data_IF_667242409120
#
_entry.id   IF_667242409120
#
_cell.length_a   1.000
_cell.length_b   1.000
_cell.length_c   1.000
_cell.angle_alpha   90.00
_cell.angle_beta   90.00
_cell.angle_gamma   90.00
#
_symmetry.space_group_name_H-M   'P 1'
#
loop_
_entity.id
_entity.type
_entity.pdbx_description
1 polymer ?
#
# COMPACT_ATOMS: atom_id res chain seq x y z
N UNK A 1 10.36 1.19 -29.11
CA UNK A 1 10.67 1.33 -28.02
C UNK A 1 9.18 2.81 -27.56
N UNK A 2 7.91 2.82 -27.27
CA UNK A 2 7.24 3.30 -27.77
C UNK A 2 7.52 4.46 -26.81
N UNK A 3 7.70 5.79 -27.12
CA UNK A 3 7.61 7.04 -26.21
C UNK A 3 6.56 7.31 -25.67
N UNK A 4 7.51 7.16 -24.17
CA UNK A 4 6.68 7.78 -23.16
C UNK A 4 6.18 9.15 -22.93
N UNK A 5 4.63 9.42 -23.48
CA UNK A 5 4.44 10.46 -22.83
C UNK A 5 5.01 11.32 -21.88
N UNK A 6 5.91 12.30 -22.19
CA UNK A 6 7.06 13.58 -21.56
C UNK A 6 6.19 14.12 -20.32
N UNK A 7 5.27 14.46 -20.70
CA UNK A 7 3.70 15.30 -19.73
C UNK A 7 3.62 14.07 -18.86
N UNK A 8 2.96 12.99 -19.17
CA UNK A 8 2.71 12.04 -17.95
C UNK A 8 3.63 11.84 -16.94
N UNK A 9 5.11 11.23 -17.74
CA UNK A 9 5.85 10.84 -16.88
C UNK A 9 6.29 11.70 -15.76
N UNK A 10 6.22 13.58 -16.34
CA UNK A 10 6.73 14.62 -15.68
C UNK A 10 5.55 14.96 -14.44
N UNK A 11 4.41 14.58 -14.85
CA UNK A 11 3.37 14.47 -13.85
C UNK A 11 3.17 13.08 -12.88
N UNK A 12 3.88 12.26 -13.03
CA UNK A 12 4.06 10.83 -12.42
C UNK A 12 5.39 11.26 -11.12
N UNK A 13 6.14 12.04 -11.65
CA UNK A 13 7.38 12.24 -11.10
C UNK A 13 7.54 13.14 -9.96
N UNK A 14 6.65 14.39 -10.64
CA UNK A 14 6.23 15.45 -9.62
C UNK A 14 5.13 14.80 -8.35
N UNK A 15 4.04 13.94 -8.60
CA UNK A 15 3.58 12.99 -7.76
C UNK A 15 4.57 12.28 -6.49
N UNK A 16 5.38 11.70 -7.24
CA UNK A 16 6.86 10.89 -6.11
C UNK A 16 7.69 12.05 -5.73
N UNK A 17 7.50 13.27 -5.32
CA UNK A 17 8.23 14.10 -5.00
C UNK A 17 7.32 14.92 -4.12
N UNK A 18 6.04 15.40 -4.20
CA UNK A 18 5.09 16.40 -3.66
C UNK A 18 4.86 15.38 -2.43
N UNK A 19 4.23 16.15 -0.91
CA UNK A 19 4.46 15.68 0.35
C UNK A 19 3.38 14.81 0.04
N UNK A 20 3.45 13.20 0.46
CA UNK A 20 2.38 11.82 0.28
C UNK A 20 1.16 12.31 1.08
N UNK A 21 1.16 12.83 2.17
CA UNK A 21 0.31 13.42 3.03
C UNK A 21 -1.11 14.39 2.39
N UNK A 22 -0.89 14.93 0.89
CA UNK A 22 -1.63 15.68 0.13
C UNK A 22 -2.19 14.98 -1.13
N UNK A 23 -1.80 13.52 -1.14
CA UNK A 23 -1.81 13.10 -2.74
C UNK A 23 -2.93 13.27 -2.63
N UNK A 24 -4.09 13.14 -2.23
CA UNK A 24 -5.53 13.59 -2.76
C UNK A 24 -5.63 14.73 -3.50
N UNK A 25 -5.48 15.86 -2.57
CA UNK A 25 -5.06 17.47 -3.44
C UNK A 25 -4.25 17.72 -4.03
N UNK A 26 -3.49 16.79 -4.78
CA UNK A 26 -1.91 16.80 -5.30
C UNK A 26 -2.42 16.63 -6.49
N UNK A 27 -3.17 15.09 -6.88
CA UNK A 27 -4.26 14.59 -7.25
C UNK A 27 -5.12 15.34 -8.25
N UNK A 28 -6.35 15.76 -7.76
CA UNK A 28 -7.01 16.57 -7.95
C UNK A 28 -6.46 17.95 -8.44
N UNK A 29 -5.56 18.30 -7.88
CA UNK A 29 -5.12 19.65 -8.81
C UNK A 29 -4.85 19.28 -10.11
N UNK A 30 -4.00 18.34 -9.92
CA UNK A 30 -3.33 18.05 -11.55
C UNK A 30 -4.09 17.26 -12.53
N UNK A 31 -5.37 16.87 -12.45
CA UNK A 31 -6.91 16.49 -12.89
C UNK A 31 -6.78 18.20 -13.16
N UNK A 32 -7.11 18.73 -12.61
CA UNK A 32 -7.91 19.87 -12.91
C UNK A 32 -6.51 21.07 -13.86
N UNK A 33 -5.78 20.33 -13.72
CA UNK A 33 -4.26 21.56 -14.26
C UNK A 33 -4.29 20.34 -16.03
N UNK A 34 -4.55 19.57 -16.03
CA UNK A 34 -4.44 18.10 -17.46
C UNK A 34 -5.48 17.53 -17.54
N UNK A 35 -6.73 18.26 -17.81
CA UNK A 35 -7.68 17.21 -17.79
C UNK A 35 -7.31 16.05 -18.25
N UNK A 36 -7.24 16.30 -19.77
CA UNK A 36 -6.49 15.16 -20.63
C UNK A 36 -5.71 13.57 -20.26
N UNK A 37 -5.09 13.60 -19.06
CA UNK A 37 -4.91 12.87 -18.00
C UNK A 37 -5.28 12.32 -16.96
N UNK A 38 -6.66 12.68 -16.58
CA UNK A 38 -7.38 12.32 -14.99
C UNK A 38 -7.62 10.88 -15.30
N UNK A 39 -7.93 10.01 -16.18
CA UNK A 39 -8.26 8.62 -15.99
C UNK A 39 -6.67 8.22 -16.03
N UNK A 40 -5.81 8.77 -16.69
CA UNK A 40 -4.23 7.71 -16.22
C UNK A 40 -4.11 8.11 -14.60
N UNK A 41 -3.91 9.65 -14.23
CA UNK A 41 -3.70 9.87 -13.08
C UNK A 41 -4.74 9.47 -11.80
N UNK A 42 -5.52 9.10 -12.44
CA UNK A 42 -6.53 8.25 -11.08
C UNK A 42 -6.50 6.88 -11.21
N UNK A 43 -5.77 6.25 -12.38
CA UNK A 43 -5.83 4.62 -13.04
C UNK A 43 -4.51 4.31 -12.35
N UNK A 44 -3.55 5.27 -11.88
CA UNK A 44 -2.17 5.04 -11.53
C UNK A 44 -1.21 5.69 -10.49
N UNK A 45 -2.29 6.22 -10.03
CA UNK A 45 -1.85 6.99 -8.49
C UNK A 45 -2.98 6.83 -7.05
N UNK A 46 -2.20 5.35 -6.26
CA UNK A 46 -2.61 5.12 -4.98
C UNK A 46 -3.24 6.16 -4.41
N UNK A 47 -4.83 6.69 -3.64
CA UNK A 47 -4.59 7.76 -2.77
C UNK A 47 -5.07 6.31 -1.71
N UNK A 48 -4.99 7.35 -0.50
CA UNK A 48 -5.86 6.92 0.70
C UNK A 48 -7.03 6.26 0.81
N UNK A 49 -6.97 5.23 1.70
CA UNK A 49 -8.33 4.62 1.74
C UNK A 49 -9.54 4.90 2.34
N UNK A 50 -11.04 5.29 1.76
CA UNK A 50 -11.72 5.76 2.25
C UNK A 50 -12.48 5.13 3.16
N UNK A 51 -13.03 5.18 4.06
CA UNK A 51 -14.34 4.13 5.15
C UNK A 51 -15.17 4.58 4.91
N UNK A 52 -16.25 3.72 4.17
CA UNK A 52 -17.40 4.15 3.88
C UNK A 52 -18.68 2.60 5.09
N UNK A 53 -19.62 3.23 4.63
CA UNK A 53 -20.79 2.31 5.69
C UNK A 53 -21.44 1.52 4.91
N UNK A 54 -21.88 0.18 5.51
CA UNK A 54 -22.87 -0.16 4.42
C UNK A 54 -24.16 -0.12 4.62
N UNK A 55 -25.18 -0.37 3.88
CA UNK A 55 -26.96 0.27 4.30
C UNK A 55 -27.03 0.29 5.82
N UNK A 56 -28.28 1.02 6.12
CA UNK A 56 -28.28 0.36 7.62
C UNK A 56 -27.65 0.32 9.23
N UNK A 57 -26.47 1.55 8.52
CA UNK A 57 -25.26 1.68 9.36
C UNK A 57 -25.05 0.32 9.74
N UNK A 58 -24.83 -0.36 8.73
CA UNK A 58 -24.03 -1.83 8.89
C UNK A 58 -22.57 -1.76 8.92
N UNK A 59 -21.72 -2.90 8.52
CA UNK A 59 -20.23 -3.06 8.62
C UNK A 59 -19.56 -1.87 7.84
N UNK A 60 -18.91 -1.43 8.29
CA UNK A 60 -17.55 -0.72 7.71
C UNK A 60 -17.25 -1.20 6.35
N UNK A 61 -16.74 -0.68 5.70
CA UNK A 61 -15.71 -1.38 4.28
C UNK A 61 -14.98 -0.22 3.85
N UNK A 62 -13.66 -0.57 2.74
CA UNK A 62 -12.96 0.44 2.12
C UNK A 62 -13.46 1.12 0.83
N UNK A 63 -13.28 2.02 0.30
CA UNK A 63 -13.57 2.44 -0.96
C UNK A 63 -12.03 3.02 -1.52
N UNK A 64 -11.83 2.73 -2.63
CA UNK A 64 -11.39 3.14 -3.93
C UNK A 64 -11.41 2.82 -5.00
N UNK A 65 -10.97 3.62 -5.93
CA UNK A 65 -10.91 3.29 -7.37
C UNK A 65 -11.95 2.49 -8.08
N UNK A 66 -11.37 0.83 -7.18
CA UNK A 66 -11.53 -0.33 -8.09
C UNK A 66 -12.93 -0.57 -7.45
N UNK A 67 -13.42 0.25 -6.72
CA UNK A 67 -15.15 -0.39 -6.44
C UNK A 67 -15.95 1.17 -6.61
N UNK A 68 -15.36 1.89 -7.10
CA UNK A 68 -16.24 3.26 -7.10
C UNK A 68 -16.90 3.37 -8.95
N UNK A 69 -18.14 4.04 -8.99
CA UNK A 69 -19.24 4.53 -9.80
C UNK A 69 -19.51 5.65 -9.49
N UNK A 70 -19.28 6.47 -9.87
CA UNK A 70 -19.24 8.30 -9.70
C UNK A 70 -19.03 8.46 -8.40
N UNK A 71 -19.69 8.83 -7.45
CA UNK A 71 -19.60 9.10 -6.23
C UNK A 71 -20.36 8.16 -5.32
N UNK A 72 -20.11 6.88 -5.71
CA UNK A 72 -20.80 5.58 -4.77
C UNK A 72 -19.80 4.18 -4.79
N UNK A 73 -20.05 3.95 -4.11
CA UNK A 73 -18.59 2.58 -4.00
C UNK A 73 -19.61 1.68 -3.40
N UNK A 74 -19.36 0.31 -4.36
CA UNK A 74 -20.07 -1.02 -4.29
C UNK A 74 -19.52 -1.51 -2.98
N UNK A 75 -20.30 -1.83 -1.74
CA UNK A 75 -20.50 -2.80 -0.64
C UNK A 75 -19.72 -4.26 -0.98
N UNK A 76 -18.69 -4.59 -0.09
CA UNK A 76 -18.51 -5.97 -0.27
C UNK A 76 -18.94 -6.95 0.05
N UNK A 77 -20.09 -6.87 0.91
CA UNK A 77 -21.07 -7.25 1.34
C UNK A 77 -22.59 -7.47 1.05
N UNK A 78 -23.27 -6.39 0.59
CA UNK A 78 -24.32 -5.91 -0.13
C UNK A 78 -23.89 -6.38 -1.59
N UNK A 79 -23.18 -6.19 -1.86
CA UNK A 79 -22.82 -5.91 -3.18
C UNK A 79 -23.82 -4.54 -4.36
N UNK A 80 -24.19 -3.80 -3.40
CA UNK A 80 -24.90 -2.49 -3.79
C UNK A 80 -23.78 -1.04 -3.49
N UNK A 81 -24.11 -0.11 -4.49
CA UNK A 81 -23.18 0.85 -4.57
C UNK A 81 -23.90 2.22 -3.28
N UNK A 82 -23.24 1.93 -2.43
CA UNK A 82 -23.45 3.15 -1.58
C UNK A 82 -23.12 4.70 -1.59
N UNK A 83 -23.65 5.66 -1.15
CA UNK A 83 -24.92 6.38 -0.89
C UNK A 83 -26.02 5.96 -1.48
N UNK A 84 -25.91 6.07 -3.15
CA UNK A 84 -26.88 6.19 -4.32
C UNK A 84 -26.76 4.64 -5.25
N UNK A 85 -27.39 4.05 -5.35
CA UNK A 85 -27.68 3.19 -6.37
C UNK A 85 -27.16 3.53 -7.53
N UNK A 86 -26.30 2.77 -8.15
CA UNK A 86 -25.95 3.13 -9.59
C UNK A 86 -26.19 1.58 -10.33
N UNK A 87 -25.86 1.69 -11.73
CA UNK A 87 -25.85 0.70 -12.54
C UNK A 87 -24.16 0.09 -12.57
N UNK A 88 -23.27 0.57 -11.99
CA UNK A 88 -22.23 0.21 -12.04
C UNK A 88 -21.39 -1.45 -12.11
N UNK A 89 -20.40 -1.49 -12.85
CA UNK A 89 -19.63 -2.95 -12.82
C UNK A 89 -20.21 -3.62 -11.98
N UNK A 90 -20.54 -5.12 -12.07
CA UNK A 90 -20.82 -6.25 -11.00
C UNK A 90 -20.34 -7.20 -11.49
N UNK A 91 -19.34 -7.82 -10.48
CA UNK A 91 -18.62 -9.27 -10.81
C UNK A 91 -19.97 -10.27 -11.30
N UNK A 92 -19.31 -11.35 -12.43
CA UNK A 92 -20.07 -12.50 -12.52
C UNK A 92 -20.58 -13.49 -11.42
N UNK A 93 -21.55 -14.18 -11.06
CA UNK A 93 -21.82 -14.55 -10.11
C UNK A 93 -21.03 -15.43 -9.48
N UNK A 94 -20.33 -16.33 -10.58
CA UNK A 94 -19.09 -17.24 -10.15
C UNK A 94 -18.23 -16.32 -9.46
N UNK A 95 -18.07 -15.27 -9.54
CA UNK A 95 -16.70 -14.73 -9.04
C UNK A 95 -17.34 -13.97 -8.04
N UNK A 96 -18.50 -13.07 -7.86
CA UNK A 96 -18.88 -12.80 -6.71
C UNK A 96 -18.31 -14.06 -5.44
N UNK A 97 -19.30 -15.45 -5.37
CA UNK A 97 -19.16 -16.30 -4.84
C UNK A 97 -17.69 -16.48 -4.06
N UNK A 98 -16.36 -15.88 -5.04
CA UNK A 98 -14.66 -15.93 -5.09
C UNK A 98 -14.19 -14.58 -3.77
N UNK A 99 -14.81 -13.70 -4.39
CA UNK A 99 -14.96 -12.45 -3.75
C UNK A 99 -15.85 -12.46 -2.21
N UNK A 100 -16.86 -13.08 -2.02
CA UNK A 100 -17.25 -13.23 -0.52
C UNK A 100 -16.14 -14.16 -0.05
N UNK A 101 -15.55 -15.48 -0.67
CA UNK A 101 -15.03 -15.93 0.09
C UNK A 101 -13.32 -15.68 0.28
N UNK A 102 -13.22 -14.65 -0.42
CA UNK A 102 -11.93 -13.64 0.02
C UNK A 102 -11.81 -13.00 0.92
N UNK A 103 -12.86 -12.12 0.91
CA UNK A 103 -13.89 -10.98 2.09
C UNK A 103 -13.51 -11.64 3.49
N UNK A 104 -14.05 -12.90 3.63
CA UNK A 104 -14.00 -13.74 4.98
C UNK A 104 -12.15 -14.20 5.11
N UNK A 105 -12.10 -14.71 3.82
CA UNK A 105 -10.28 -14.97 4.03
C UNK A 105 -9.20 -13.83 4.87
N UNK A 106 -9.49 -13.00 4.19
CA UNK A 106 -8.83 -11.55 4.29
C UNK A 106 -9.27 -10.66 5.90
N UNK A 107 -10.53 -10.80 6.33
CA UNK A 107 -10.85 -10.43 7.53
C UNK A 107 -10.48 -11.20 8.51
N UNK A 108 -10.10 -12.86 8.61
CA UNK A 108 -9.45 -13.62 9.21
C UNK A 108 -8.37 -12.75 9.35
N UNK A 109 -7.35 -12.90 8.38
CA UNK A 109 -5.83 -12.26 8.15
C UNK A 109 -5.94 -10.98 8.62
N UNK A 110 -6.79 -9.87 8.74
CA UNK A 110 -6.45 -8.67 9.39
C UNK A 110 -6.76 -8.87 10.71
N UNK A 111 -7.25 -9.47 11.02
CA UNK A 111 -7.63 -9.76 12.29
C UNK A 111 -6.11 -10.28 12.95
N UNK A 112 -5.41 -11.15 12.47
CA UNK A 112 -4.29 -11.72 12.96
C UNK A 112 -3.38 -11.14 12.98
N UNK A 113 -2.96 -10.06 12.06
CA UNK A 113 -2.09 -9.44 11.80
C UNK A 113 -2.19 -8.35 11.90
N UNK A 114 -3.24 -7.79 12.27
CA UNK A 114 -3.97 -5.98 12.52
C UNK A 114 -3.85 -5.71 13.85
N UNK A 115 -5.14 -7.38 14.11
CA UNK A 115 -5.64 -6.95 15.79
C UNK A 115 -6.87 -5.91 15.75
N UNK A 116 -7.60 -5.27 14.29
CA UNK A 116 -8.62 -4.49 14.14
C UNK A 116 -8.36 -3.93 12.67
N UNK A 117 -8.91 -3.02 12.78
CA UNK A 117 -9.13 -2.08 11.32
C UNK A 117 -10.36 -2.78 10.81
N UNK A 118 -9.65 -2.24 9.40
CA UNK A 118 -10.84 -2.87 8.09
C UNK A 118 -10.24 -3.52 7.37
N UNK A 119 -11.09 -4.53 6.35
CA UNK A 119 -10.53 -5.01 5.00
C UNK A 119 -11.48 -4.93 3.94
N UNK A 120 -10.98 -5.08 3.07
CA UNK A 120 -11.90 -5.31 2.03
C UNK A 120 -11.88 -5.49 0.24
N UNK A 121 -12.54 -6.62 -0.40
CA UNK A 121 -11.82 -7.46 -1.46
C UNK A 121 -12.80 -7.34 -2.41
N UNK A 122 -12.66 -6.98 -3.54
CA UNK A 122 -12.73 -6.60 -4.38
C UNK A 122 -13.03 -7.32 -5.89
N UNK A 123 -13.52 -8.22 -7.07
CA UNK A 123 -12.93 -8.57 -7.87
C UNK A 123 -14.24 -7.97 -8.72
N UNK A 124 -13.47 -8.37 -10.36
CA UNK A 124 -13.68 -7.91 -11.56
C UNK A 124 -13.48 -8.79 -12.69
N UNK A 125 -14.22 -9.03 -13.39
CA UNK A 125 -14.12 -9.98 -14.36
C UNK A 125 -13.11 -9.14 -15.90
N UNK A 126 -11.95 -10.29 -16.31
CA UNK A 126 -11.21 -9.26 -17.44
C UNK A 126 -12.20 -9.86 -18.47
N UNK A 127 -12.56 -8.80 -19.73
CA UNK A 127 -12.78 -9.39 -20.97
C UNK A 127 -11.69 -10.44 -21.72
N UNK A 128 -11.96 -11.49 -22.03
CA UNK A 128 -11.18 -12.38 -22.95
C UNK A 128 -10.69 -11.42 -24.32
N UNK A 129 -9.58 -11.68 -23.96
CA UNK A 129 -8.79 -10.87 -24.50
C UNK A 129 -9.21 -11.30 -26.21
N UNK A 130 -10.02 -10.58 -26.94
CA UNK A 130 -10.10 -10.87 -28.24
C UNK A 130 -9.19 -10.78 -29.84
N UNK A 131 -7.81 -11.30 -29.23
CA UNK A 131 -6.95 -11.27 -30.06
C UNK A 131 -5.40 -12.31 -29.54
N UNK A 132 -5.68 -13.77 -29.53
CA UNK A 132 -4.91 -14.70 -30.33
C UNK A 132 -5.77 -15.83 -30.71
N UNK A 133 -5.74 -16.18 -32.00
CA UNK A 133 -6.69 -16.80 -32.79
C UNK A 133 -5.87 -18.34 -32.46
N UNK A 134 -6.35 -19.16 -32.34
CA UNK A 134 -5.77 -20.61 -31.79
C UNK A 134 -6.62 -21.14 -30.80
N UNK A 135 -7.54 -22.16 -31.34
CA UNK A 135 -8.02 -23.50 -30.52
C UNK A 135 -8.16 -23.85 -28.74
N UNK A 136 -9.19 -23.24 -28.41
CA UNK A 136 -9.88 -25.05 -27.61
C UNK A 136 -10.12 -25.07 -25.98
N UNK A 137 -9.78 -23.63 -25.44
CA UNK A 137 -10.52 -23.24 -23.96
C UNK A 137 -10.41 -21.95 -23.66
N UNK A 138 -11.88 -21.54 -22.96
CA UNK A 138 -12.31 -20.34 -22.71
C UNK A 138 -11.08 -19.84 -21.12
N UNK A 139 -10.35 -19.00 -21.59
CA UNK A 139 -9.06 -18.33 -20.25
C UNK A 139 -10.57 -17.68 -19.59
N UNK A 140 -10.29 -17.64 -18.23
CA UNK A 140 -10.68 -17.45 -17.14
C UNK A 140 -9.91 -16.34 -16.90
N UNK A 141 -10.16 -15.10 -16.97
CA UNK A 141 -9.65 -13.97 -16.49
C UNK A 141 -10.35 -13.25 -15.72
N UNK A 142 -9.51 -12.61 -14.55
CA UNK A 142 -10.11 -11.90 -13.93
C UNK A 142 -9.03 -10.83 -12.98
N UNK A 143 -9.53 -10.00 -12.31
CA UNK A 143 -8.56 -9.30 -11.58
C UNK A 143 -9.33 -8.74 -9.86
N UNK A 144 -8.44 -8.08 -9.16
CA UNK A 144 -9.10 -8.04 -7.64
C UNK A 144 -8.40 -6.83 -7.04
N UNK A 145 -8.50 -6.34 -6.05
CA UNK A 145 -7.99 -6.04 -5.14
C UNK A 145 -8.33 -6.64 -3.89
N UNK A 146 -7.33 -6.31 -2.59
CA UNK A 146 -7.23 -6.73 -1.34
C UNK A 146 -6.95 -5.23 -1.01
N UNK A 147 -7.75 -4.95 0.48
CA UNK A 147 -8.05 -3.53 1.36
C UNK A 147 -7.49 -3.82 2.45
N UNK A 148 -6.80 -3.46 3.04
CA UNK A 148 -6.55 -3.35 4.60
C UNK A 148 -5.87 -1.48 4.88
N UNK A 149 -6.66 -1.20 6.09
CA UNK A 149 -6.76 0.09 6.79
C UNK A 149 -6.83 -0.13 8.17
N UNK A 150 -5.63 -0.15 8.55
CA UNK A 150 -5.38 0.10 10.38
C UNK A 150 -5.33 1.59 10.63
N UNK A 151 -6.24 2.41 11.66
CA UNK A 151 -5.68 3.63 11.94
C UNK A 151 -5.67 3.66 13.46
N UNK A 152 -3.76 4.31 14.04
CA UNK A 152 -3.98 4.34 15.40
C UNK A 152 -4.38 5.34 15.74
N UNK A 153 -5.29 5.61 16.32
CA UNK A 153 -5.56 6.82 16.89
C UNK A 153 -4.89 7.30 18.57
N UNK A 154 -4.75 8.08 19.01
CA UNK A 154 -4.06 8.99 20.19
C UNK A 154 -5.32 9.65 21.00
N UNK A 155 -5.39 8.70 21.88
CA UNK A 155 -6.24 9.46 23.01
C UNK A 155 -5.53 10.50 24.05
N UNK A 156 -4.67 10.68 23.81
CA UNK A 156 -3.88 11.38 24.62
C UNK A 156 -3.07 12.35 23.33
N UNK A 157 -2.24 14.07 23.78
CA UNK A 157 -1.44 15.03 22.65
C UNK A 157 -0.02 14.46 22.88
N UNK A 158 0.12 13.36 23.81
CA UNK A 158 1.54 12.96 23.22
C UNK A 158 1.98 11.72 22.90
N UNK A 159 1.09 10.40 22.81
CA UNK A 159 1.01 9.00 21.97
C UNK A 159 1.15 9.40 20.88
N UNK A 160 1.77 8.37 19.71
CA UNK A 160 1.61 8.57 18.62
C UNK A 160 0.71 8.00 17.81
N UNK A 161 0.23 8.46 16.82
CA UNK A 161 -0.97 8.48 15.79
C UNK A 161 -0.47 8.07 14.48
N UNK A 162 -1.23 7.26 13.91
CA UNK A 162 -1.16 7.02 12.25
C UNK A 162 -2.16 6.07 11.56
N UNK A 163 -1.82 6.03 10.54
CA UNK A 163 -2.54 5.33 9.65
C UNK A 163 -1.23 4.01 8.50
N UNK A 164 -2.15 2.72 8.85
CA UNK A 164 -1.71 2.18 7.33
C UNK A 164 -2.68 1.69 5.93
N UNK A 165 -2.08 1.86 5.38
CA UNK A 165 -3.47 1.66 4.29
C UNK A 165 -2.58 0.50 3.41
N UNK A 166 -3.05 -0.63 2.80
CA UNK A 166 -2.66 -1.42 1.83
C UNK A 166 -3.61 -1.48 0.48
N UNK A 167 -3.24 -1.29 -0.47
CA UNK A 167 -3.95 -1.94 -1.95
C UNK A 167 -3.04 -3.32 -2.55
N UNK A 168 -3.27 -4.10 -2.43
CA UNK A 168 -2.92 -5.31 -3.23
C UNK A 168 -4.11 -5.24 -4.92
N UNK A 169 -3.42 -5.05 -5.63
CA UNK A 169 -3.97 -5.41 -7.10
C UNK A 169 -4.00 -6.32 -7.62
N UNK A 170 -3.96 -7.55 -7.99
CA UNK A 170 -3.75 -8.60 -8.42
C UNK A 170 -4.62 -8.74 -9.84
N UNK A 171 -3.97 -9.50 -10.74
CA UNK A 171 -4.63 -10.31 -12.07
C UNK A 171 -4.22 -11.45 -12.06
N UNK A 172 -5.12 -12.64 -12.34
CA UNK A 172 -5.01 -13.95 -12.50
C UNK A 172 -5.09 -14.57 -14.00
N UNK A 173 -4.60 -14.91 -14.20
CA UNK A 173 -5.05 -16.16 -15.90
C UNK A 173 -4.88 -17.02 -14.91
N UNK A 174 -6.36 -17.97 -15.74
CA UNK A 174 -6.01 -19.63 -15.68
C UNK A 174 -5.47 -20.03 -16.98
N UNK A 175 -5.48 -21.32 -16.73
CA UNK A 175 -4.20 -22.03 -17.78
C UNK A 175 -4.42 -23.24 -17.43
N UNK A 176 -6.14 -24.11 -17.66
CA UNK A 176 -6.62 -25.58 -17.21
C UNK A 176 -6.07 -25.79 -15.56
N UNK A 177 -5.29 -26.36 -15.66
CA UNK A 177 -4.86 -26.87 -13.84
C UNK A 177 -4.01 -26.12 -13.24
N UNK A 178 -3.69 -24.36 -13.53
CA UNK A 178 -2.74 -23.91 -13.22
C UNK A 178 -3.45 -21.94 -12.91
N UNK A 179 -2.39 -21.17 -12.21
CA UNK A 179 -3.28 -19.96 -12.41
C UNK A 179 -2.01 -18.71 -12.70
N UNK A 180 -1.53 -17.99 -13.91
CA UNK A 180 -0.99 -17.43 -13.44
C UNK A 180 -1.44 -15.92 -12.48
N UNK A 181 -0.85 -15.23 -11.45
CA UNK A 181 -1.27 -14.34 -10.94
C UNK A 181 0.16 -13.19 -10.66
N UNK A 182 -0.54 -12.06 -11.04
CA UNK A 182 0.42 -11.03 -10.64
C UNK A 182 -0.17 -9.87 -10.04
N UNK A 183 0.74 -9.43 -9.01
CA UNK A 183 0.39 -8.69 -7.58
C UNK A 183 1.19 -7.76 -7.84
N UNK A 184 0.42 -5.99 -7.67
CA UNK A 184 0.68 -5.12 -7.21
C UNK A 184 0.68 -4.73 -6.09
N UNK A 185 1.36 -4.29 -5.44
CA UNK A 185 0.93 -3.64 -3.98
C UNK A 185 1.57 -2.45 -3.39
N UNK A 186 0.72 -1.40 -3.34
CA UNK A 186 0.88 -0.76 -2.88
C UNK A 186 0.55 -0.37 -0.55
N UNK A 187 1.56 -0.50 0.14
CA UNK A 187 1.25 0.33 1.12
C UNK A 187 1.96 1.98 1.45
N UNK A 188 1.37 2.65 2.18
CA UNK A 188 0.81 4.20 2.43
C UNK A 188 0.85 3.78 3.91
N UNK A 189 1.73 4.62 4.63
CA UNK A 189 2.17 4.84 5.85
C UNK A 189 2.22 6.15 5.73
N UNK A 190 1.90 6.35 7.18
CA UNK A 190 1.71 7.92 7.89
C UNK A 190 1.72 7.64 9.57
N UNK A 191 2.64 7.95 10.06
CA UNK A 191 2.88 8.05 11.58
C UNK A 191 2.99 9.20 11.96
N UNK A 192 2.72 9.62 13.37
CA UNK A 192 3.08 10.76 13.42
C UNK A 192 3.44 10.60 15.00
N UNK A 193 4.20 11.56 15.54
CA UNK A 193 4.38 11.87 16.86
C UNK A 193 5.08 12.90 17.79
N UNK A 194 4.34 13.01 18.70
CA UNK A 194 4.67 14.36 19.43
C UNK A 194 6.61 13.98 20.08
N UNK A 195 7.11 15.11 19.71
CA UNK A 195 8.43 14.75 20.70
C UNK A 195 8.37 15.51 21.75
N UNK A 196 8.02 14.72 22.98
CA UNK A 196 8.53 15.60 24.14
C UNK A 196 9.39 15.65 24.60
N UNK A 197 10.39 16.97 24.97
CA UNK A 197 11.80 17.24 24.98
C UNK A 197 12.27 16.52 25.95
N UNK A 198 12.45 15.24 25.82
CA UNK A 198 13.75 14.51 26.89
C UNK A 198 15.05 14.57 25.83
N UNK A 199 15.62 15.90 26.11
CA UNK A 199 17.08 16.08 26.42
C UNK A 199 17.43 15.49 27.16
N UNK A 200 18.31 14.09 27.04
CA UNK A 200 19.14 13.43 27.73
C UNK A 200 20.17 14.41 27.75
N UNK A 201 20.22 14.73 29.50
CA UNK A 201 21.31 15.39 30.17
C UNK A 201 20.73 16.63 30.67
N UNK A 202 19.81 17.09 30.69
CA UNK A 202 18.87 17.99 31.75
C UNK A 202 17.62 17.69 32.29
N UNK A 203 17.54 17.74 33.58
CA UNK A 203 16.62 16.94 34.28
C UNK A 203 14.90 17.48 33.58
N UNK A 204 14.01 17.01 33.82
CA UNK A 204 12.68 17.09 33.56
C UNK A 204 12.11 18.22 33.68
N UNK A 205 12.49 19.40 34.35
CA UNK A 205 12.21 20.75 34.87
C UNK A 205 12.46 22.01 33.82
N UNK A 206 12.98 21.62 33.03
CA UNK A 206 12.99 22.55 31.79
C UNK A 206 13.34 22.46 30.63
N UNK A 207 13.24 21.16 29.96
CA UNK A 207 12.41 21.00 28.39
C UNK A 207 11.08 21.55 28.37
N UNK A 208 10.93 22.60 27.69
CA UNK A 208 9.86 22.99 26.98
C UNK A 208 9.70 22.91 25.17
N UNK A 209 9.86 21.81 24.80
CA UNK A 209 9.90 21.29 23.52
C UNK A 209 8.82 20.92 23.25
N UNK A 210 8.18 21.49 21.95
CA UNK A 210 6.71 21.05 21.36
C UNK A 210 6.70 20.85 20.31
N UNK A 211 8.22 19.86 19.79
CA UNK A 211 8.37 19.64 18.48
C UNK A 211 7.09 18.01 18.58
N UNK A 212 7.25 18.14 16.89
CA UNK A 212 6.25 16.93 16.36
C UNK A 212 7.03 16.36 15.09
N UNK A 213 6.83 15.07 15.11
CA UNK A 213 7.74 14.53 13.65
C UNK A 213 6.76 13.64 12.95
N UNK A 214 6.22 13.96 12.02
CA UNK A 214 5.55 13.37 10.67
C UNK A 214 6.62 12.72 10.05
N UNK A 215 6.10 11.07 9.93
CA UNK A 215 7.11 10.03 8.81
C UNK A 215 5.83 9.75 8.16
N UNK A 216 5.80 10.24 6.95
CA UNK A 216 4.84 9.33 5.89
C UNK A 216 5.48 9.27 4.01
N UNK A 217 4.52 8.63 3.89
CA UNK A 217 5.11 8.05 2.65
C UNK A 217 4.16 6.55 1.67
N UNK A 218 4.80 6.24 0.52
CA UNK A 218 3.84 5.05 0.15
C UNK A 218 5.04 4.31 -0.54
N UNK A 219 4.80 3.41 -0.45
CA UNK A 219 6.15 1.98 -1.40
C UNK A 219 5.37 1.10 -2.58
N UNK A 220 5.42 0.92 -3.49
CA UNK A 220 4.58 -0.09 -4.48
C UNK A 220 5.79 -1.43 -5.09
N UNK A 221 5.52 -1.83 -5.25
CA UNK A 221 6.19 -3.66 -5.01
C UNK A 221 5.23 -4.67 -5.86
N UNK A 222 5.94 -5.52 -7.14
CA UNK A 222 5.16 -5.86 -8.08
C UNK A 222 5.97 -7.27 -7.65
N UNK A 223 4.95 -8.44 -8.18
CA UNK A 223 5.68 -10.02 -7.88
C UNK A 223 4.65 -10.72 -8.96
N UNK A 224 5.58 -11.83 -9.35
CA UNK A 224 4.62 -12.48 -10.65
C UNK A 224 4.58 -14.09 -10.00
N UNK A 225 3.48 -15.12 -9.81
CA UNK A 225 3.66 -15.82 -9.49
C UNK A 225 2.95 -16.96 -10.57
N UNK A 226 3.24 -18.30 -10.70
CA UNK A 226 2.39 -19.27 -11.34
C UNK A 226 2.20 -20.28 -10.29
N UNK A 227 0.84 -20.62 -10.20
CA UNK A 227 0.86 -21.50 -8.76
C UNK A 227 -0.65 -22.50 -9.62
N UNK A 228 -0.62 -23.86 -8.67
CA UNK A 228 -1.53 -24.99 -9.38
C UNK A 228 -2.87 -24.80 -8.79
N UNK A 229 -3.66 -24.96 -9.91
CA UNK A 229 -5.32 -24.55 -9.49
C UNK A 229 -6.02 -26.02 -9.82
N UNK A 230 -6.13 -26.62 -8.66
CA UNK A 230 -7.00 -27.65 -8.71
C UNK A 230 -8.61 -27.91 -8.84
N UNK A 231 -8.91 -26.44 -7.75
CA UNK A 231 -10.29 -26.19 -7.80
C UNK A 231 -10.43 -24.46 -8.02
N UNK A 232 -11.17 -24.15 -8.26
CA UNK A 232 -11.19 -22.49 -8.01
C UNK A 232 -11.88 -22.00 -7.03
N UNK A 233 -11.45 -23.02 -5.51
CA UNK A 233 -11.24 -22.51 -4.26
C UNK A 233 -9.59 -22.31 -4.15
N UNK A 234 -9.40 -23.20 -4.88
CA UNK A 234 -7.39 -22.87 -4.72
C UNK A 234 -6.82 -21.45 -4.89
N UNK A 235 -7.69 -20.74 -5.58
CA UNK A 235 -7.57 -19.27 -5.69
C UNK A 235 -7.52 -18.52 -4.79
N UNK A 236 -7.68 -18.93 -3.06
CA UNK A 236 -8.46 -18.15 -1.91
C UNK A 236 -6.77 -18.26 -1.48
N UNK A 237 -5.99 -19.93 -1.32
CA UNK A 237 -4.75 -19.74 -0.67
C UNK A 237 -3.57 -19.61 -1.15
N UNK A 238 -3.93 -19.33 -2.84
CA UNK A 238 -2.59 -18.76 -3.67
C UNK A 238 -3.00 -17.55 -3.51
N UNK A 239 -3.64 -16.60 -3.73
CA UNK A 239 -3.89 -15.35 -3.68
C UNK A 239 -3.23 -15.00 -1.82
N UNK A 240 -4.15 -15.44 -1.43
CA UNK A 240 -3.79 -14.84 0.70
C UNK A 240 -2.05 -15.06 0.78
N UNK A 241 -1.31 -16.23 -0.08
CA UNK A 241 0.35 -16.34 0.33
C UNK A 241 0.75 -15.47 -0.75
N UNK A 242 0.25 -14.94 -1.51
CA UNK A 242 1.01 -13.89 -2.64
C UNK A 242 0.81 -12.76 -1.80
N UNK A 243 0.04 -11.89 -1.73
CA UNK A 243 -0.77 -10.96 -0.45
C UNK A 243 0.59 -11.13 0.48
N UNK A 244 0.47 -11.84 1.91
CA UNK A 244 0.88 -12.27 3.31
C UNK A 244 2.25 -12.14 2.54
N UNK A 245 3.28 -12.78 1.45
CA UNK A 245 4.43 -12.73 1.43
C UNK A 245 5.04 -11.19 0.93
N UNK A 246 4.42 -10.47 0.04
CA UNK A 246 4.33 -9.37 0.05
C UNK A 246 4.28 -8.54 1.20
N UNK A 247 3.49 -8.36 1.72
CA UNK A 247 2.97 -7.64 3.00
C UNK A 247 4.13 -7.88 3.98
N UNK A 248 4.64 -8.81 4.44
CA UNK A 248 5.95 -8.72 4.96
C UNK A 248 6.97 -8.61 4.64
N UNK A 249 7.79 -8.43 2.55
CA UNK A 249 8.53 -8.15 2.61
C UNK A 249 8.82 -6.57 2.65
N UNK A 250 7.52 -5.82 2.25
CA UNK A 250 7.18 -4.42 2.29
C UNK A 250 7.45 -3.91 3.64
N UNK A 251 6.88 -4.26 4.59
CA UNK A 251 6.45 -4.44 5.93
C UNK A 251 8.11 -3.86 6.80
N UNK A 252 8.96 -5.24 6.19
CA UNK A 252 10.69 -4.97 6.35
C UNK A 252 11.72 -3.98 6.02
N UNK A 253 11.05 -3.91 4.28
CA UNK A 253 11.82 -2.64 3.55
C UNK A 253 11.18 -1.21 4.22
N UNK A 254 9.85 -0.59 4.85
CA UNK A 254 9.42 0.21 5.39
C UNK A 254 10.11 0.37 6.36
N UNK A 255 10.56 -0.46 7.40
CA UNK A 255 11.08 -0.56 8.90
C UNK A 255 12.28 -0.09 8.55
N UNK A 256 13.10 -0.59 7.64
CA UNK A 256 14.66 -0.09 7.14
C UNK A 256 14.67 1.35 6.40
N UNK A 257 13.56 1.62 5.78
CA UNK A 257 13.82 3.14 5.15
C UNK A 257 13.42 4.13 6.36
N UNK A 258 12.17 4.07 6.91
CA UNK A 258 12.02 4.71 8.29
C UNK A 258 12.42 5.40 9.40
N UNK A 259 13.08 4.40 9.81
CA UNK A 259 13.67 4.54 11.21
C UNK A 259 15.05 4.15 10.43
N UNK A 260 15.74 3.93 9.75
CA UNK A 260 17.63 3.67 9.70
C UNK A 260 17.76 5.02 8.79
N UNK A 261 17.66 5.10 7.69
CA UNK A 261 18.00 6.29 6.54
C UNK A 261 17.18 7.87 7.02
N UNK A 262 16.08 7.59 7.56
CA UNK A 262 15.94 8.92 7.57
C UNK A 262 16.72 9.35 9.08
N UNK A 263 16.55 8.73 9.78
CA UNK A 263 17.38 8.96 11.32
C UNK A 263 19.06 8.90 10.44
N UNK A 264 19.57 8.27 9.51
CA UNK A 264 21.19 8.42 9.57
C UNK A 264 21.25 10.09 8.73
N UNK A 265 20.21 10.53 8.04
CA UNK A 265 20.62 11.41 7.62
C UNK A 265 20.58 12.64 7.77
N UNK A 266 19.33 12.67 9.13
CA UNK A 266 19.52 13.77 10.25
C UNK A 266 20.47 13.96 10.91
N UNK A 267 21.09 12.90 11.40
CA UNK A 267 22.33 12.78 12.57
C UNK A 267 23.01 13.23 11.81
N UNK A 268 23.49 13.24 10.65
CA UNK A 268 24.20 13.67 9.20
C UNK A 268 24.11 15.22 9.34
N UNK A 269 23.37 15.71 9.16
CA UNK A 269 22.76 17.26 8.89
C UNK A 269 23.47 17.77 10.18
N UNK A 270 22.38 17.00 11.65
CA UNK A 270 23.35 17.66 13.09
C UNK A 270 23.72 16.64 13.75
N UNK A 271 25.17 16.69 14.11
CA UNK A 271 25.71 14.98 15.24
C UNK A 271 25.46 16.02 16.59
N UNK A 272 25.14 15.24 17.70
CA UNK A 272 25.31 15.82 19.32
C UNK A 272 26.91 15.53 19.56
N UNK A 273 27.32 14.71 18.77
CA UNK A 273 28.37 14.06 18.96
C UNK A 273 29.86 15.20 18.16
N UNK A 274 30.58 15.37 18.76
CA UNK A 274 31.28 16.79 17.84
C UNK A 274 31.98 15.77 16.75
N UNK A 275 32.59 16.73 16.16
CA UNK A 275 33.30 16.15 14.23
C UNK A 275 34.18 15.14 14.75
N UNK A 276 35.28 15.69 15.65
CA UNK A 276 36.08 15.02 16.35
C UNK A 276 36.03 13.40 16.49
N UNK A 277 35.21 13.17 17.26
CA UNK A 277 34.65 11.84 17.72
C UNK A 277 33.77 11.37 16.75
N UNK A 278 33.28 11.66 15.79
CA UNK A 278 33.18 10.99 14.53
C UNK A 278 34.00 10.51 13.74
N UNK A 279 34.76 11.59 13.58
CA UNK A 279 35.80 11.14 12.54
C UNK A 279 37.06 9.88 12.52
N UNK A 280 37.12 10.13 14.53
CA UNK A 280 38.05 9.24 15.14
C UNK A 280 36.98 7.97 15.15
N UNK A 281 35.75 7.81 15.36
CA UNK A 281 35.27 6.49 15.40
C UNK A 281 34.52 5.76 13.69
N UNK A 282 35.15 6.57 12.23
CA UNK A 282 35.29 6.33 11.32
C UNK A 282 36.71 6.21 10.91
N UNK A 283 37.72 6.56 11.49
CA UNK A 283 38.78 5.54 11.17
C UNK A 283 39.29 4.39 12.12
N UNK A 284 38.34 4.22 13.12
CA UNK A 284 38.50 3.63 13.94
C UNK A 284 37.91 2.31 13.40
N UNK A 285 36.93 2.16 12.43
CA UNK A 285 36.14 1.41 11.36
C UNK A 285 36.46 1.20 10.18
N UNK A 286 37.67 2.06 9.94
CA UNK A 286 38.45 1.92 8.65
C UNK A 286 39.51 0.80 8.75
N UNK A 287 39.74 0.82 10.14
CA UNK A 287 41.19 0.36 10.80
C UNK A 287 40.46 -1.15 10.70
N UNK A 288 39.24 -1.03 11.62
CA UNK A 288 38.78 -3.06 12.10
C UNK A 288 38.46 -3.60 10.24
N UNK A 289 38.05 -2.87 9.71
CA UNK A 289 37.55 -3.49 8.36
C UNK A 289 38.84 -3.61 7.25
N UNK A 290 39.86 -3.02 7.78
CA UNK A 290 41.28 -3.59 6.89
C UNK A 290 42.04 -4.48 7.76
N UNK A 291 41.97 -4.77 8.78
CA UNK A 291 42.19 -5.34 9.52
C UNK A 291 41.60 -7.22 9.66
N UNK A 292 40.07 -6.62 9.67
CA UNK A 292 39.29 -7.98 9.18
C UNK A 292 39.72 -8.28 7.83
N UNK A 293 40.04 -7.91 6.79
CA UNK A 293 40.55 -7.75 5.61
C UNK A 293 41.40 -8.89 5.55
N UNK A 294 42.51 -8.51 6.27
CA UNK A 294 43.76 -8.57 6.35
C UNK A 294 44.05 -10.37 7.08
N UNK A 295 42.91 -10.84 7.82
CA UNK A 295 42.79 -11.54 8.75
C UNK A 295 42.08 -13.33 7.51
N UNK A 296 41.52 -12.82 6.45
CA UNK A 296 40.93 -13.35 5.63
C UNK A 296 41.77 -13.91 5.11
N UNK A 297 43.07 -14.01 4.28
CA UNK A 297 44.18 -14.15 3.71
C UNK A 297 45.24 -15.14 4.07
#
# INVERSE_FOLDING_TARGET
>A
MADSDPTFSALMDLLRRLPPTKVESNVNTLCELCPDYTDDLLGNVDQPLLVCKDAGGGRDFLGCDYNRDGESFRSPWTNSYLPTATDGPLPSPKLRQLEQSLNGAFDTYREMYFEGGISSVYLWDLEDGAGAGGSGGKEVMFAGVVLMKKTLTSDDATSPSGSWDSLHVFECQERGRSAKYKLTSTVILVLNTATAAKAEGKGAEGAEGSGAVTLSGSMTRQDEVDAPLTTSSAHVPNIGRMVENMEIKMRNLLSSVYFGKTKDVTNDLRSQSGLETKSKEDMLRAELAGRLGQRKG
#
